data_IF_538840672180
#
_entry.id   IF_538840672180
#
_cell.length_a   1.000
_cell.length_b   1.000
_cell.length_c   1.000
_cell.angle_alpha   90.00
_cell.angle_beta   90.00
_cell.angle_gamma   90.00
#
_symmetry.space_group_name_H-M   'P 1'
#
loop_
_entity.id
_entity.type
_entity.pdbx_description
1 polymer ?
#
# COMPACT_ATOMS: atom_id res chain seq x y z
N UNK A 1 -63.27 26.43 22.40
CA UNK A 1 -62.76 24.61 21.98
C UNK A 1 -62.99 24.19 23.18
N UNK A 2 -64.33 23.14 23.01
CA UNK A 2 -64.92 22.32 23.50
C UNK A 2 -63.46 21.21 24.43
N UNK A 3 -63.52 20.64 25.40
CA UNK A 3 -62.46 20.20 25.94
C UNK A 3 -61.89 18.91 25.19
N UNK A 4 -62.83 18.52 24.72
CA UNK A 4 -62.84 17.10 23.81
C UNK A 4 -61.76 17.45 22.64
N UNK A 5 -61.69 18.63 21.93
CA UNK A 5 -60.95 18.75 20.81
C UNK A 5 -60.00 19.58 20.81
N UNK A 6 -59.32 20.08 22.43
CA UNK A 6 -58.20 20.30 23.47
C UNK A 6 -57.41 19.11 23.32
N UNK A 7 -58.35 18.07 23.57
CA UNK A 7 -57.44 16.60 24.19
C UNK A 7 -56.76 15.74 22.83
N UNK A 8 -57.98 16.25 21.80
CA UNK A 8 -57.36 15.63 20.65
C UNK A 8 -56.41 16.31 19.78
N UNK A 9 -56.24 17.45 19.62
CA UNK A 9 -54.87 18.08 19.22
C UNK A 9 -53.79 17.92 19.83
N UNK A 10 -54.13 17.47 21.17
CA UNK A 10 -52.70 17.81 22.43
C UNK A 10 -51.92 16.04 21.86
N UNK A 11 -53.40 15.19 21.75
CA UNK A 11 -52.49 13.76 21.15
C UNK A 11 -52.00 13.78 19.69
N UNK A 12 -52.79 14.60 18.87
CA UNK A 12 -51.68 14.57 17.39
C UNK A 12 -50.80 15.43 17.34
N UNK A 13 -50.29 16.05 18.49
CA UNK A 13 -49.32 16.98 18.81
C UNK A 13 -48.03 15.87 18.85
N UNK A 14 -48.53 15.23 20.44
CA UNK A 14 -48.09 14.29 20.56
C UNK A 14 -47.39 13.01 19.63
N UNK A 15 -48.14 12.66 18.71
CA UNK A 15 -47.68 11.54 17.70
C UNK A 15 -47.44 12.34 16.62
N UNK A 16 -47.57 13.51 16.56
CA UNK A 16 -46.50 13.94 15.19
C UNK A 16 -44.87 14.52 15.98
N UNK A 17 -45.02 14.76 17.09
CA UNK A 17 -43.28 14.49 17.46
C UNK A 17 -42.62 13.26 17.49
N UNK A 18 -43.53 12.50 17.99
CA UNK A 18 -42.81 10.94 18.06
C UNK A 18 -42.33 10.59 16.20
N UNK A 19 -43.66 10.25 15.71
CA UNK A 19 -43.35 10.22 14.09
C UNK A 19 -42.04 11.39 13.86
N UNK A 20 -41.74 12.84 14.16
CA UNK A 20 -40.52 13.36 13.44
C UNK A 20 -39.49 13.05 14.17
N UNK A 21 -39.73 12.40 15.01
CA UNK A 21 -37.94 11.57 16.29
C UNK A 21 -37.48 10.10 15.46
N UNK A 22 -39.18 9.56 15.15
CA UNK A 22 -38.34 8.65 14.48
C UNK A 22 -37.96 8.49 12.84
N UNK A 23 -38.56 9.47 12.30
CA UNK A 23 -37.63 9.65 10.94
C UNK A 23 -36.52 10.28 11.14
N UNK A 24 -36.26 11.01 11.87
CA UNK A 24 -34.90 11.73 11.99
C UNK A 24 -34.02 10.94 12.01
N UNK A 25 -34.26 9.57 13.14
CA UNK A 25 -33.60 8.91 13.78
C UNK A 25 -32.65 7.84 12.66
N UNK A 26 -34.03 7.08 11.74
CA UNK A 26 -33.52 6.66 10.75
C UNK A 26 -33.06 7.18 9.30
N UNK A 27 -32.93 8.60 9.86
CA UNK A 27 -32.14 9.27 8.65
C UNK A 27 -30.88 9.65 8.72
N UNK A 28 -30.92 9.42 9.98
CA UNK A 28 -29.28 10.02 11.05
C UNK A 28 -28.77 8.45 10.89
N UNK A 29 -29.16 7.37 10.65
CA UNK A 29 -28.63 6.01 10.44
C UNK A 29 -28.24 5.97 9.09
N UNK A 30 -28.75 6.43 8.22
CA UNK A 30 -28.71 6.16 6.86
C UNK A 30 -27.63 7.04 6.34
N UNK A 31 -27.76 8.32 6.86
CA UNK A 31 -26.40 9.32 6.79
C UNK A 31 -24.75 8.53 7.40
N UNK A 32 -24.78 8.50 8.37
CA UNK A 32 -24.03 7.55 9.07
C UNK A 32 -23.64 5.79 8.10
N UNK A 33 -24.25 5.39 7.36
CA UNK A 33 -24.57 4.36 6.78
C UNK A 33 -23.52 4.97 5.30
N UNK A 34 -23.31 5.83 4.72
CA UNK A 34 -23.91 6.38 3.40
C UNK A 34 -22.41 7.09 3.76
N UNK A 35 -21.95 7.69 4.83
CA UNK A 35 -20.25 7.99 5.34
C UNK A 35 -19.45 6.79 5.21
N UNK A 36 -20.02 5.79 5.82
CA UNK A 36 -19.06 4.79 6.29
C UNK A 36 -18.92 3.68 4.55
N UNK A 37 -20.25 3.48 3.90
CA UNK A 37 -19.60 3.33 2.21
C UNK A 37 -19.01 3.85 1.80
N UNK A 38 -19.24 5.82 1.53
CA UNK A 38 -18.22 6.46 0.86
C UNK A 38 -16.86 6.31 1.31
N UNK A 39 -16.31 6.38 2.57
CA UNK A 39 -15.41 5.87 3.08
C UNK A 39 -14.72 4.86 2.28
N UNK A 40 -15.81 3.31 2.66
CA UNK A 40 -15.21 2.20 1.80
C UNK A 40 -14.82 2.05 0.69
N UNK A 41 -15.56 3.08 -0.08
CA UNK A 41 -15.31 3.15 -1.70
C UNK A 41 -14.11 3.48 -1.88
N UNK A 42 -14.23 4.50 -1.07
CA UNK A 42 -12.86 5.38 -1.35
C UNK A 42 -11.22 4.79 -1.36
N UNK A 43 -11.46 3.31 -0.10
CA UNK A 43 -10.12 2.89 0.32
C UNK A 43 -10.41 1.62 -0.70
N UNK A 44 -11.74 0.99 -1.02
CA UNK A 44 -11.44 0.09 -2.11
C UNK A 44 -10.84 0.59 -3.33
N UNK A 45 -11.20 2.16 -4.13
CA UNK A 45 -10.64 2.55 -4.88
C UNK A 45 -8.83 2.97 -5.24
N UNK A 46 -8.63 3.20 -3.96
CA UNK A 46 -7.16 3.12 -3.37
C UNK A 46 -6.60 1.74 -3.89
N UNK A 47 -7.18 0.67 -3.01
CA UNK A 47 -6.47 -0.60 -3.01
C UNK A 47 -6.74 -1.11 -4.24
N UNK A 48 -7.70 -0.63 -5.47
CA UNK A 48 -7.72 -1.34 -6.54
C UNK A 48 -6.15 -0.35 -7.69
N UNK A 49 -6.37 0.72 -7.52
CA UNK A 49 -4.98 1.05 -7.71
C UNK A 49 -3.81 0.68 -7.62
N UNK A 50 -3.41 0.81 -6.05
CA UNK A 50 -2.25 0.10 -5.99
C UNK A 50 -1.90 -1.37 -6.03
N UNK A 51 -2.79 -2.00 -6.25
CA UNK A 51 -2.72 -3.28 -6.73
C UNK A 51 -3.03 -3.83 -8.17
N UNK A 52 -3.35 -2.80 -8.49
CA UNK A 52 -2.97 -3.09 -10.28
C UNK A 52 -1.91 -2.00 -10.59
N UNK A 53 -1.27 -1.45 -10.14
CA UNK A 53 0.57 -1.39 -9.63
C UNK A 53 1.14 -2.54 -9.73
N UNK A 54 0.73 -3.62 -8.70
CA UNK A 54 2.19 -4.45 -8.68
C UNK A 54 1.74 -6.00 -7.99
N UNK A 55 1.10 -6.39 -9.63
CA UNK A 55 1.02 -7.91 -9.99
C UNK A 55 2.08 -8.20 -11.06
N UNK A 56 3.13 -8.07 -10.97
CA UNK A 56 3.90 -9.43 -11.19
C UNK A 56 5.72 -9.07 -11.54
N UNK A 57 5.71 -7.85 -12.30
CA UNK A 57 7.34 -8.09 -12.65
C UNK A 57 8.08 -7.12 -11.84
N UNK A 58 7.71 -6.06 -10.94
CA UNK A 58 8.47 -5.42 -10.03
C UNK A 58 8.83 -6.04 -8.66
N UNK A 59 8.36 -7.17 -8.40
CA UNK A 59 8.33 -8.28 -6.99
C UNK A 59 8.99 -9.21 -7.19
N UNK A 60 9.09 -9.60 -8.26
CA UNK A 60 9.74 -11.08 -8.54
C UNK A 60 11.00 -10.55 -9.52
N UNK A 61 11.40 -9.65 -9.67
CA UNK A 61 12.79 -8.53 -9.61
C UNK A 61 13.15 -8.24 -8.70
N UNK A 62 12.55 -7.94 -7.76
CA UNK A 62 13.48 -7.48 -6.49
C UNK A 62 13.34 -8.53 -5.99
N UNK A 63 12.84 -9.80 -5.67
CA UNK A 63 12.98 -11.01 -5.30
C UNK A 63 14.29 -12.00 -5.53
N UNK A 64 14.70 -11.87 -7.21
CA UNK A 64 15.92 -12.26 -7.85
C UNK A 64 17.00 -11.53 -7.30
N UNK A 65 16.75 -10.10 -7.22
CA UNK A 65 17.81 -9.26 -6.83
C UNK A 65 18.35 -9.30 -4.86
N UNK A 66 17.28 -9.96 -4.21
CA UNK A 66 17.71 -10.15 -2.93
C UNK A 66 18.29 -11.78 -2.89
N UNK A 67 17.88 -12.59 -3.73
CA UNK A 67 18.65 -13.44 -3.35
C UNK A 67 20.09 -13.81 -4.53
N UNK A 68 19.85 -13.17 -5.13
CA UNK A 68 21.42 -12.86 -5.85
C UNK A 68 22.12 -11.72 -5.22
N UNK A 69 21.68 -10.91 -4.57
CA UNK A 69 22.97 -10.17 -3.41
C UNK A 69 22.64 -11.32 -2.46
N UNK A 70 22.07 -11.54 -1.50
CA UNK A 70 22.66 -12.57 -0.49
C UNK A 70 22.81 -13.76 -0.47
N UNK A 71 23.13 -14.31 -1.42
CA UNK A 71 23.41 -15.72 -1.63
C UNK A 71 24.45 -15.90 -2.79
N UNK A 72 25.63 -15.77 -2.38
CA UNK A 72 27.40 -15.75 -3.31
C UNK A 72 28.43 -16.46 -2.02
N UNK A 73 29.03 -17.63 -2.55
CA UNK A 73 29.94 -18.29 -1.87
C UNK A 73 30.92 -16.95 -2.01
N UNK A 74 31.57 -16.13 -3.13
CA UNK A 74 32.81 -14.94 -2.87
C UNK A 74 31.99 -13.88 -3.92
N UNK A 75 32.60 -12.87 -2.86
CA UNK A 75 32.19 -11.03 -3.05
C UNK A 75 32.33 -11.02 -4.37
N UNK A 76 32.75 -11.80 -4.94
CA UNK A 76 32.99 -11.25 -7.28
C UNK A 76 32.14 -11.63 -7.52
N UNK A 77 31.58 -13.44 -7.03
CA UNK A 77 29.93 -13.89 -7.74
C UNK A 77 29.08 -13.00 -7.33
N UNK A 78 28.88 -12.42 -5.91
CA UNK A 78 27.99 -11.48 -5.75
C UNK A 78 28.08 -10.28 -7.26
N UNK A 79 29.04 -10.02 -7.06
CA UNK A 79 29.17 -8.60 -8.28
C UNK A 79 28.70 -8.98 -9.67
N UNK A 80 28.95 -10.30 -10.16
CA UNK A 80 28.07 -10.87 -11.16
C UNK A 80 27.00 -10.93 -11.19
N UNK A 81 26.48 -11.70 -10.21
CA UNK A 81 25.20 -11.85 -10.31
C UNK A 81 24.23 -10.87 -10.20
N UNK A 82 24.34 -9.63 -9.50
CA UNK A 82 23.49 -8.31 -9.20
C UNK A 82 23.90 -7.42 -10.62
N UNK A 83 24.99 -7.52 -11.09
CA UNK A 83 25.07 -6.77 -12.26
C UNK A 83 23.82 -6.24 -13.38
N UNK A 84 23.16 -7.43 -13.66
CA UNK A 84 22.16 -7.38 -14.36
C UNK A 84 20.98 -6.25 -13.89
N UNK A 85 20.53 -6.49 -12.70
CA UNK A 85 19.78 -5.99 -11.60
C UNK A 85 20.27 -4.45 -11.22
N UNK A 86 21.40 -3.98 -12.01
CA UNK A 86 21.56 -2.11 -11.74
C UNK A 86 21.95 -1.47 -12.59
N UNK A 87 22.14 -0.32 -12.41
CA UNK A 87 22.32 0.65 -13.85
C UNK A 87 23.94 0.53 -13.32
N UNK A 88 24.76 1.16 -14.83
CA UNK A 88 25.83 1.09 -14.75
C UNK A 88 26.76 2.15 -14.11
N UNK A 89 25.58 3.03 -13.07
CA UNK A 89 26.68 4.04 -12.10
C UNK A 89 25.96 3.45 -10.67
N UNK A 90 24.91 2.26 -10.64
CA UNK A 90 24.91 1.67 -9.25
C UNK A 90 25.37 0.74 -8.90
N UNK A 91 25.91 -0.05 -10.29
CA UNK A 91 26.47 -0.98 -9.84
C UNK A 91 28.33 -0.62 -9.88
N UNK A 92 28.83 0.09 -10.19
CA UNK A 92 30.18 0.76 -10.13
C UNK A 92 30.42 1.59 -8.38
N UNK A 93 29.16 1.90 -8.19
CA UNK A 93 28.72 2.00 -6.48
C UNK A 93 29.40 0.80 -5.49
N UNK A 94 28.93 -0.17 -5.98
CA UNK A 94 28.76 -1.11 -4.70
C UNK A 94 29.93 -2.09 -4.84
N UNK A 95 31.02 -1.35 -5.46
CA UNK A 95 32.29 -2.15 -5.66
C UNK A 95 33.03 -1.36 -4.03
N UNK A 96 33.98 -2.12 -3.33
CA UNK A 96 34.27 -1.44 -2.02
C UNK A 96 35.33 -0.41 -2.46
N UNK A 97 35.82 1.14 -2.16
CA UNK A 97 36.08 2.53 -1.60
C UNK A 97 37.50 1.72 -1.68
N UNK A 98 38.53 0.60 -2.95
CA UNK A 98 39.45 0.81 -2.70
C UNK A 98 39.79 0.02 -3.86
N UNK A 99 38.99 -0.44 -5.35
CA UNK A 99 38.89 -0.52 -5.97
C UNK A 99 39.52 -0.05 -7.25
N UNK A 100 39.22 1.27 -6.88
CA UNK A 100 39.70 2.66 -8.04
C UNK A 100 41.40 3.06 -7.93
N UNK A 101 41.65 2.31 -7.44
CA UNK A 101 43.14 2.28 -7.85
C UNK A 101 44.35 1.00 -8.44
N UNK A 102 43.10 0.26 -8.84
CA UNK A 102 44.10 -1.05 -9.24
C UNK A 102 42.86 -1.36 -10.70
N UNK A 103 43.96 -0.88 -11.83
CA UNK A 103 43.32 -1.39 -12.94
C UNK A 103 42.47 -2.75 -13.04
N UNK A 104 43.00 -3.15 -14.47
CA UNK A 104 41.94 -4.95 -14.57
C UNK A 104 42.87 -5.82 -14.11
N UNK A 105 42.87 -6.01 -13.16
CA UNK A 105 43.96 -7.45 -12.44
C UNK A 105 43.45 -8.68 -13.48
N UNK A 106 44.20 -8.82 -14.48
CA UNK A 106 44.89 -9.92 -15.42
C UNK A 106 44.75 -11.20 -14.61
N UNK A 107 44.08 -11.67 -14.93
CA UNK A 107 44.50 -13.48 -13.71
C UNK A 107 46.09 -13.93 -13.77
N UNK A 108 47.02 -13.71 -13.80
CA UNK A 108 48.44 -13.81 -13.67
C UNK A 108 48.30 -14.49 -12.47
N UNK A 109 47.90 -15.87 -12.46
CA UNK A 109 48.36 -16.94 -11.58
C UNK A 109 50.23 -17.13 -11.57
N UNK A 110 50.58 -17.70 -10.57
CA UNK A 110 52.22 -17.81 -10.28
C UNK A 110 51.87 -19.40 -10.33
N UNK A 111 52.23 -20.50 -10.53
CA UNK A 111 52.21 -22.14 -10.57
C UNK A 111 53.38 -22.05 -9.38
N UNK A 112 53.51 -22.67 -8.90
CA UNK A 112 54.34 -23.63 -7.90
C UNK A 112 55.42 -23.23 -7.08
N UNK A 113 55.22 -23.06 -6.00
CA UNK A 113 55.73 -24.03 -4.86
C UNK A 113 55.81 -23.60 -3.36
#
# INVERSE_FOLDING_TARGET
>A
MEPTQKKNFLFLMIVFVVAALVIMYVFSLQSQLQEVRANQGNYEDQIKSLSSIQNTDPLEINREFLESFFTYQTTAERYKKIEPFMTNQGYKATYPSGFGRIGPVIHDRPEAF
#
